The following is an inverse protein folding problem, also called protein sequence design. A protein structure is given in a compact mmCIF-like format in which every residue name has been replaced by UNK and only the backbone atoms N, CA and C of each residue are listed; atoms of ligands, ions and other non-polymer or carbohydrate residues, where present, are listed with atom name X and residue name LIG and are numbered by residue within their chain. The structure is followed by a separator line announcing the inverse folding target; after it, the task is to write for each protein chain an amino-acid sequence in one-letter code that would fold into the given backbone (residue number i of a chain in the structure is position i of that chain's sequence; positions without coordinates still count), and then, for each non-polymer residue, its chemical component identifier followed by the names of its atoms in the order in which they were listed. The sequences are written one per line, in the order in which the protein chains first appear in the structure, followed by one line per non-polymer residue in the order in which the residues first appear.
data_IF_873693660179
#
_entry.id   IF_873693660179
#
_cell.length_a   1.000
_cell.length_b   1.000
_cell.length_c   1.000
_cell.angle_alpha   90.00
_cell.angle_beta   90.00
_cell.angle_gamma   90.00
#
_symmetry.space_group_name_H-M   'P 1'
#
loop_
_entity.id
_entity.type
_entity.pdbx_description
1 polymer ?
#
# COMPACT_ATOMS: atom_id res chain seq x y z
N UNK A 1 -37.14 4.27 -3.14
CA UNK A 1 -35.68 5.15 -3.93
C UNK A 1 -34.61 4.69 -2.81
N UNK A 2 -34.02 3.25 -3.42
CA UNK A 2 -32.47 3.73 -2.52
C UNK A 2 -31.30 4.65 -3.89
N UNK A 3 -31.10 5.45 -3.06
CA UNK A 3 -30.51 7.00 -3.88
C UNK A 3 -28.76 5.64 -3.99
N UNK A 4 -28.43 5.94 -5.64
CA UNK A 4 -27.06 5.27 -5.97
C UNK A 4 -26.26 5.59 -4.81
N UNK A 5 -25.59 4.64 -4.09
CA UNK A 5 -24.49 4.15 -2.72
C UNK A 5 -23.51 4.91 -3.89
N UNK A 6 -23.33 5.81 -3.78
CA UNK A 6 -22.02 6.17 -4.53
C UNK A 6 -20.77 6.25 -3.67
N UNK A 7 -20.24 4.51 -3.80
CA UNK A 7 -19.14 3.83 -2.36
C UNK A 7 -17.68 5.07 -3.08
N UNK A 8 -17.88 5.85 -1.56
CA UNK A 8 -16.65 7.01 -1.93
C UNK A 8 -15.40 6.56 -0.52
N UNK A 9 -14.78 5.90 -1.42
CA UNK A 9 -13.11 5.96 -0.78
C UNK A 9 -12.34 6.68 0.03
N UNK A 10 -11.42 7.11 0.66
CA UNK A 10 -10.25 7.97 0.87
C UNK A 10 -8.79 7.70 0.10
N UNK A 11 -9.29 6.88 -1.40
CA UNK A 11 -7.63 6.54 -2.53
C UNK A 11 -7.92 7.80 -3.10
N UNK A 12 -6.54 8.19 -3.50
CA UNK A 12 -6.04 9.63 -4.06
C UNK A 12 -6.30 9.56 -5.73
N UNK A 13 -6.66 7.82 -6.07
CA UNK A 13 -7.43 7.54 -7.27
C UNK A 13 -8.32 8.34 -7.99
N UNK A 14 -9.50 7.92 -6.58
CA UNK A 14 -10.71 8.64 -6.80
C UNK A 14 -10.61 10.12 -7.13
N UNK A 15 -9.92 10.91 -6.23
CA UNK A 15 -9.56 12.23 -6.31
C UNK A 15 -9.55 13.10 -7.89
N UNK A 16 -8.58 11.88 -8.74
CA UNK A 16 -8.24 12.21 -9.75
C UNK A 16 -9.08 12.01 -10.57
N UNK A 17 -10.39 11.03 -10.55
CA UNK A 17 -11.57 10.74 -11.60
C UNK A 17 -12.44 11.51 -11.73
N UNK A 18 -12.86 12.22 -10.68
CA UNK A 18 -13.40 13.27 -10.04
C UNK A 18 -13.09 14.60 -11.39
N UNK A 19 -11.86 15.18 -11.21
CA UNK A 19 -11.48 16.01 -11.88
C UNK A 19 -11.17 16.09 -13.45
N UNK A 20 -11.09 14.78 -13.74
CA UNK A 20 -10.93 13.59 -14.93
C UNK A 20 -12.52 13.98 -15.70
N UNK A 21 -13.40 13.77 -15.09
CA UNK A 21 -14.98 13.96 -15.26
C UNK A 21 -15.28 15.20 -16.01
N UNK A 22 -14.67 16.32 -14.96
CA UNK A 22 -14.37 18.06 -15.37
C UNK A 22 -13.80 18.02 -16.74
N UNK A 23 -12.63 17.42 -16.82
CA UNK A 23 -12.70 17.89 -18.47
C UNK A 23 -10.79 18.55 -17.71
N UNK A 24 -10.32 18.92 -16.39
CA UNK A 24 -9.03 19.15 -15.86
C UNK A 24 -7.99 18.74 -15.56
N UNK A 25 -6.89 18.59 -16.25
CA UNK A 25 -5.54 18.14 -15.85
C UNK A 25 -5.11 19.14 -14.77
N UNK A 26 -4.95 17.82 -13.46
CA UNK A 26 -4.20 18.99 -12.65
C UNK A 26 -3.05 18.38 -12.66
N UNK A 27 -2.48 20.12 -12.77
CA UNK A 27 -1.01 20.79 -12.50
C UNK A 27 0.04 20.16 -11.67
N UNK A 28 0.76 19.56 -11.56
CA UNK A 28 1.84 19.15 -10.64
C UNK A 28 1.09 17.78 -10.12
N UNK A 29 0.67 17.25 -10.67
CA UNK A 29 0.05 15.66 -10.55
C UNK A 29 0.45 14.48 -11.87
N UNK A 30 0.75 13.44 -11.53
CA UNK A 30 1.83 12.55 -12.40
C UNK A 30 0.40 11.38 -12.21
N UNK A 31 -0.27 10.66 -13.40
CA UNK A 31 -0.77 9.56 -13.11
C UNK A 31 -0.04 8.45 -13.82
N UNK A 32 0.43 7.66 -13.61
CA UNK A 32 0.72 5.99 -13.98
C UNK A 32 0.42 4.71 -14.06
N UNK A 33 -0.06 4.39 -14.67
CA UNK A 33 -1.24 3.06 -14.81
C UNK A 33 -0.41 1.74 -15.16
N UNK A 34 -0.57 0.65 -14.43
CA UNK A 34 0.22 -0.61 -15.03
C UNK A 34 -0.27 -1.72 -14.76
N UNK A 35 -1.35 -2.24 -15.54
CA UNK A 35 -2.16 -3.62 -15.77
C UNK A 35 -1.42 -4.82 -15.86
N UNK A 36 -1.39 -5.75 -15.45
CA UNK A 36 -0.47 -7.11 -15.39
C UNK A 36 -1.54 -8.39 -16.28
N UNK A 37 -1.26 -8.08 -17.29
CA UNK A 37 -2.70 -8.97 -18.07
C UNK A 37 -2.55 -10.68 -17.50
N UNK A 38 -1.27 -11.25 -16.80
CA UNK A 38 -1.27 -12.91 -16.31
C UNK A 38 -2.19 -12.37 -15.25
N UNK A 39 -1.91 -11.42 -14.43
CA UNK A 39 -2.74 -12.07 -13.07
C UNK A 39 -3.98 -10.82 -12.67
N UNK A 40 -4.13 -10.22 -13.99
CA UNK A 40 -5.61 -9.08 -13.75
C UNK A 40 -5.24 -7.82 -12.97
N UNK A 41 -3.54 -7.56 -11.92
CA UNK A 41 -3.53 -6.64 -10.91
C UNK A 41 -3.34 -5.55 -11.75
N UNK A 42 -4.36 -4.13 -11.32
CA UNK A 42 -3.93 -3.11 -11.73
C UNK A 42 -3.11 -2.13 -11.00
N UNK A 43 -1.71 -1.93 -11.05
CA UNK A 43 -1.42 -0.43 -9.94
C UNK A 43 -0.84 0.37 -10.63
N UNK A 44 -1.88 1.27 -10.41
CA UNK A 44 -2.19 2.72 -10.13
C UNK A 44 -1.17 3.50 -9.21
N UNK A 45 -0.10 4.52 -10.04
CA UNK A 45 0.64 5.21 -9.31
C UNK A 45 0.04 7.26 -9.51
N UNK A 46 -0.04 7.52 -8.19
CA UNK A 46 -0.57 9.22 -8.67
C UNK A 46 0.47 9.76 -7.83
N UNK A 47 1.60 10.52 -8.52
CA UNK A 47 2.49 11.11 -7.83
C UNK A 47 2.09 12.62 -8.20
N UNK A 48 1.86 13.22 -6.67
CA UNK A 48 1.50 14.90 -6.51
C UNK A 48 3.19 15.31 -5.69
N UNK A 49 3.51 16.17 -7.18
CA UNK A 49 4.87 17.08 -7.19
C UNK A 49 4.78 18.30 -6.67
N UNK A 50 3.60 18.68 -6.71
CA UNK A 50 3.71 20.50 -6.35
C UNK A 50 2.50 21.04 -4.98
N UNK A 51 2.64 21.61 -4.47
CA UNK A 51 2.03 21.98 -3.38
C UNK A 51 0.75 22.51 -3.79
N UNK A 52 0.38 23.00 -4.81
CA UNK A 52 -0.70 23.34 -5.83
C UNK A 52 -1.34 22.12 -6.35
N UNK A 53 -1.25 20.97 -6.58
CA UNK A 53 -1.63 20.07 -6.67
C UNK A 53 -1.63 19.25 -5.48
N UNK A 54 -0.92 19.24 -4.27
CA UNK A 54 -1.48 19.16 -3.07
C UNK A 54 -2.87 19.46 -2.67
N UNK A 55 -2.96 20.78 -2.35
CA UNK A 55 -3.97 21.67 -2.32
C UNK A 55 -5.30 21.14 -2.52
N UNK A 56 -4.98 20.97 -4.26
CA UNK A 56 -6.64 20.28 -5.48
C UNK A 56 -6.75 19.31 -5.26
N UNK A 57 -5.87 17.77 -4.93
CA UNK A 57 -5.70 16.59 -5.07
C UNK A 57 -6.08 16.70 -3.06
N UNK A 58 -6.35 18.10 -2.31
CA UNK A 58 -6.77 17.71 -0.90
C UNK A 58 -5.97 16.64 -0.14
N UNK A 59 -4.75 16.54 -0.76
CA UNK A 59 -3.46 15.06 -0.51
C UNK A 59 -2.37 15.69 -0.17
N UNK A 60 -1.33 15.57 0.45
CA UNK A 60 -0.39 16.53 0.95
C UNK A 60 0.82 15.60 -0.29
N UNK A 61 2.03 16.49 -0.93
CA UNK A 61 2.69 15.74 -1.72
C UNK A 61 3.37 14.88 -1.34
N UNK A 62 3.17 13.91 -2.16
CA UNK A 62 3.84 12.50 -2.14
C UNK A 62 3.40 11.54 -3.34
N UNK A 63 4.00 10.28 -2.81
CA UNK A 63 3.61 8.98 -4.26
C UNK A 63 2.63 8.07 -3.51
N UNK A 64 1.73 7.79 -4.15
CA UNK A 64 0.12 7.33 -3.89
C UNK A 64 0.12 5.81 -4.77
N UNK A 65 0.22 5.12 -4.00
CA UNK A 65 -0.41 3.47 -5.12
C UNK A 65 -1.18 3.06 -4.66
N UNK A 66 -2.15 2.61 -5.17
CA UNK A 66 -3.50 2.33 -5.37
C UNK A 66 -2.95 0.51 -5.99
N UNK A 67 -2.94 -1.05 -5.41
CA UNK A 67 -3.08 -1.67 -6.41
C UNK A 67 -4.41 -2.28 -6.19
N UNK A 68 -5.33 -2.73 -7.17
CA UNK A 68 -6.23 -3.63 -7.71
C UNK A 68 -6.02 -4.65 -7.65
N UNK A 69 -6.74 -5.45 -6.92
CA UNK A 69 -6.63 -7.15 -7.31
C UNK A 69 -8.44 -7.82 -7.34
N UNK A 70 -8.88 -8.04 -8.49
CA UNK A 70 -10.20 -8.36 -8.50
C UNK A 70 -10.43 -9.67 -7.75
N UNK A 71 -9.43 -10.69 -7.96
CA UNK A 71 -9.15 -11.96 -7.13
C UNK A 71 -9.16 -12.59 -5.52
N UNK A 72 -8.74 -11.23 -5.15
CA UNK A 72 -8.52 -11.45 -3.49
C UNK A 72 -9.32 -11.71 -2.64
N UNK A 73 -10.28 -11.74 -3.02
CA UNK A 73 -11.48 -12.40 -2.17
C UNK A 73 -11.58 -13.45 -2.02
N UNK A 74 -11.26 -14.34 -3.18
CA UNK A 74 -11.27 -15.83 -3.46
C UNK A 74 -10.07 -16.20 -2.83
N UNK A 75 -10.15 -17.62 -2.01
CA UNK A 75 -9.64 -17.96 -1.19
C UNK A 75 -8.21 -18.61 -2.02
N UNK A 76 -7.35 -18.65 -2.80
CA UNK A 76 -6.33 -18.72 -3.88
C UNK A 76 -5.14 -18.38 -3.18
N UNK A 77 -4.37 -19.39 -2.69
CA UNK A 77 -3.00 -19.07 -2.26
C UNK A 77 -2.05 -19.03 -3.73
N UNK A 78 -2.31 -18.99 -4.53
CA UNK A 78 -1.29 -18.49 -5.71
C UNK A 78 -1.30 -17.43 -5.82
N UNK A 79 -2.89 -16.80 -6.34
CA UNK A 79 -2.85 -15.27 -6.43
C UNK A 79 -2.05 -14.53 -4.71
N UNK A 80 -2.60 -15.12 -4.14
CA UNK A 80 -2.65 -14.67 -2.94
C UNK A 80 -0.68 -14.10 -2.91
N UNK A 81 -0.42 -15.47 -3.04
CA UNK A 81 1.51 -15.53 -3.14
C UNK A 81 1.90 -14.27 -4.13
N UNK A 82 1.16 -13.70 -5.71
CA UNK A 82 1.98 -13.27 -6.83
C UNK A 82 1.27 -11.73 -5.94
N UNK A 83 0.04 -11.67 -5.51
CA UNK A 83 -0.13 -9.72 -5.01
C UNK A 83 1.06 -9.75 -4.17
N UNK A 84 1.48 -11.06 -3.16
CA UNK A 84 2.56 -10.29 -1.97
C UNK A 84 3.85 -10.30 -2.66
N UNK A 85 4.42 -10.73 -3.90
CA UNK A 85 5.34 -10.43 -4.38
C UNK A 85 5.26 -8.66 -5.22
N UNK A 86 3.88 -8.43 -5.80
CA UNK A 86 3.89 -7.50 -5.93
C UNK A 86 3.91 -6.06 -4.74
N UNK A 87 3.57 -6.75 -3.75
CA UNK A 87 3.19 -5.63 -2.89
C UNK A 87 4.65 -5.42 -2.24
N UNK A 88 5.33 -6.60 -2.03
CA UNK A 88 7.11 -6.27 -1.77
C UNK A 88 7.74 -5.67 -2.46
N UNK A 89 7.36 -5.70 -4.10
CA UNK A 89 8.26 -5.12 -5.03
C UNK A 89 8.01 -3.47 -4.78
N UNK A 90 6.74 -2.84 -4.62
CA UNK A 90 6.56 -1.89 -4.24
C UNK A 90 6.81 -1.30 -2.83
N UNK A 91 6.59 -1.85 -1.84
CA UNK A 91 7.39 -1.66 -0.90
C UNK A 91 8.77 -1.36 -0.77
N UNK A 92 9.80 -2.33 -1.62
CA UNK A 92 11.11 -2.02 -1.89
C UNK A 92 11.61 -0.78 -2.48
N UNK A 93 10.28 -0.28 -2.82
CA UNK A 93 10.74 1.07 -3.47
C UNK A 93 10.78 2.43 -2.65
N UNK A 94 10.57 2.22 -1.65
CA UNK A 94 10.16 2.85 -0.34
C UNK A 94 11.27 2.81 0.74
N UNK A 95 11.83 1.69 0.63
CA UNK A 95 12.87 1.56 1.74
C UNK A 95 14.04 1.82 0.94
N UNK A 96 15.27 2.34 1.71
CA UNK A 96 16.38 2.72 1.08
C UNK A 96 17.27 1.62 1.92
N UNK A 97 17.85 0.72 0.35
CA UNK A 97 18.12 -0.70 1.06
C UNK A 97 19.97 -0.27 0.87
N UNK A 98 20.17 0.71 1.36
CA UNK A 98 21.59 1.71 1.49
C UNK A 98 22.69 0.67 2.60
N UNK A 99 22.12 0.00 3.53
CA UNK A 99 22.56 -0.56 4.77
C UNK A 99 22.37 -1.73 5.38
N UNK A 100 23.30 -2.43 5.60
CA UNK A 100 22.99 -3.75 5.82
C UNK A 100 21.99 -4.03 7.23
N UNK A 101 21.84 -2.70 7.98
CA UNK A 101 20.90 -3.12 8.92
C UNK A 101 19.59 -2.02 9.00
N UNK A 102 18.03 -2.02 9.15
CA UNK A 102 17.26 -1.28 9.44
C UNK A 102 16.21 -1.57 11.09
N UNK A 103 16.60 -0.61 11.78
CA UNK A 103 15.16 -0.72 12.36
C UNK A 103 14.10 -0.82 12.34
N UNK A 104 12.99 -1.16 12.02
CA UNK A 104 11.84 -1.03 11.67
C UNK A 104 10.78 -0.91 12.91
N UNK A 105 10.15 0.05 12.62
CA UNK A 105 9.02 -0.39 13.62
C UNK A 105 7.62 -0.52 12.47
N UNK A 106 6.56 -1.43 12.77
CA UNK A 106 5.59 -1.29 12.18
C UNK A 106 4.70 -1.23 13.28
N UNK A 107 2.95 -0.26 12.71
CA UNK A 107 2.66 -0.06 13.12
C UNK A 107 1.15 -0.91 12.46
N UNK A 108 0.46 -1.39 13.40
CA UNK A 108 -0.93 -1.96 12.89
C UNK A 108 -2.10 -1.07 13.00
N UNK A 109 -2.19 -0.52 12.43
CA UNK A 109 -3.75 0.43 12.91
C UNK A 109 -4.79 -0.34 12.64
N UNK A 110 -5.82 0.44 13.23
CA UNK A 110 -7.23 -0.73 13.29
C UNK A 110 -7.87 -0.93 14.53
N UNK A 111 -8.96 -1.69 14.62
CA UNK A 111 -9.68 -1.85 15.89
C UNK A 111 -9.98 -3.43 15.42
N UNK A 112 -9.18 -4.55 16.54
CA UNK A 112 -9.44 -5.86 16.38
C UNK A 112 -10.91 -6.24 16.79
N UNK A 113 -11.63 -5.80 17.53
CA UNK A 113 -13.45 -5.73 17.63
C UNK A 113 -14.10 -5.64 16.90
N UNK A 114 -13.24 -4.94 15.42
CA UNK A 114 -14.54 -4.32 14.36
C UNK A 114 -13.79 -5.09 13.13
N UNK A 115 -14.66 -6.39 12.77
CA UNK A 115 -13.82 -6.70 11.76
C UNK A 115 -13.09 -5.96 10.09
N UNK A 116 -14.59 -4.96 9.82
CA UNK A 116 -13.70 -4.39 8.70
C UNK A 116 -12.68 -3.39 9.10
N UNK A 117 -12.15 -3.45 10.48
CA UNK A 117 -10.98 -2.87 10.83
C UNK A 117 -10.01 -3.04 11.54
N UNK A 118 -10.15 -4.42 11.35
CA UNK A 118 -9.28 -5.60 12.44
C UNK A 118 -8.16 -5.69 11.62
N UNK A 119 -7.96 -5.29 10.14
CA UNK A 119 -6.56 -5.68 9.11
C UNK A 119 -5.24 -5.64 9.91
N UNK A 120 -5.22 -4.08 10.02
CA UNK A 120 -3.53 -3.78 10.41
C UNK A 120 -3.64 -4.66 11.60
N UNK A 121 -3.97 -4.44 13.08
CA UNK A 121 -3.62 -5.51 14.01
C UNK A 121 -3.30 -7.01 13.42
N UNK A 122 -4.27 -7.50 12.98
CA UNK A 122 -4.12 -9.35 12.18
C UNK A 122 -2.99 -9.06 11.40
N UNK A 123 -2.69 -8.32 10.35
CA UNK A 123 -1.17 -8.10 9.71
C UNK A 123 -0.12 -7.90 11.10
N UNK A 124 -0.23 -7.25 11.60
CA UNK A 124 1.31 -6.82 12.62
C UNK A 124 1.49 -8.41 13.41
N UNK A 125 0.30 -9.46 13.60
CA UNK A 125 0.31 -10.46 14.85
C UNK A 125 1.10 -11.57 13.62
N UNK A 126 1.18 -11.31 12.73
CA UNK A 126 1.48 -12.38 11.63
C UNK A 126 3.07 -11.93 11.26
N UNK A 127 3.69 -11.00 11.54
CA UNK A 127 4.82 -10.53 11.26
C UNK A 127 6.15 -10.98 12.31
N UNK A 128 7.52 -11.34 11.47
CA UNK A 128 8.79 -12.21 12.07
C UNK A 128 9.25 -10.90 12.77
N UNK A 129 8.81 -11.04 14.43
CA UNK A 129 9.47 -9.80 15.13
C UNK A 129 10.36 -10.27 15.75
N UNK A 130 11.59 -9.71 15.01
CA UNK A 130 13.12 -9.73 15.38
C UNK A 130 13.67 -8.85 16.17
N UNK A 131 13.27 -8.03 16.70
CA UNK A 131 14.08 -6.92 18.02
C UNK A 131 14.52 -7.10 19.00
N UNK A 132 13.47 -7.74 19.78
CA UNK A 132 13.89 -8.51 20.62
C UNK A 132 14.93 -9.64 20.71
N UNK A 133 14.68 -10.41 19.82
CA UNK A 133 15.68 -11.78 19.82
C UNK A 133 17.11 -11.50 19.68
N UNK A 134 17.36 -10.44 18.59
CA UNK A 134 18.71 -9.61 18.47
C UNK A 134 19.30 -8.95 19.52
N UNK A 135 18.33 -8.23 20.55
CA UNK A 135 18.76 -7.24 21.80
C UNK A 135 19.30 -8.67 22.60
N UNK A 136 18.32 -9.47 22.89
CA UNK A 136 18.76 -10.65 24.45
C UNK A 136 19.77 -11.58 23.89
N UNK A 137 19.77 -11.74 22.28
CA UNK A 137 20.41 -13.07 22.41
C UNK A 137 21.71 -13.04 20.95
N UNK A 138 21.72 -11.48 20.44
CA UNK A 138 22.34 -11.38 19.46
C UNK A 138 22.27 -11.86 17.78
N UNK A 139 22.26 -11.24 16.77
CA UNK A 139 22.52 -11.64 15.30
C UNK A 139 22.40 -12.82 14.92
N UNK A 140 23.27 -13.48 15.62
CA UNK A 140 23.34 -15.19 15.03
C UNK A 140 22.32 -15.71 15.74
N UNK A 141 21.33 -15.67 16.78
CA UNK A 141 20.35 -16.23 17.00
C UNK A 141 19.15 -15.82 15.69
N UNK A 142 19.44 -14.95 14.47
CA UNK A 142 18.21 -15.06 13.66
C UNK A 142 18.72 -16.31 12.31
N UNK A 143 19.57 -16.84 12.28
CA UNK A 143 19.93 -17.89 11.36
C UNK A 143 20.68 -17.58 9.91
N UNK A 144 21.25 -15.80 10.27
CA UNK A 144 21.96 -15.59 9.39
C UNK A 144 23.68 -15.61 9.62
N UNK A 145 24.28 -16.05 9.28
CA UNK A 145 25.60 -16.33 9.17
C UNK A 145 26.16 -17.12 10.37
N UNK A 146 26.72 -18.58 9.82
CA UNK A 146 27.98 -19.48 9.75
C UNK A 146 28.63 -18.84 8.41
#
# INVERSE_FOLDING_TARGET
MIEKYNVRTDLALEQKERFDSDHVEVQGVVLEEKYDEETEICVTTVKIETENGAKTMKRPVGTYITVEAPEMAVPDEGYHREISEKLKSLLTRFIQVDKEDYSVLVVGLGNRQVTPDALGPFVADHLNITRHVVKEYGKYAMGEEA
#
